data_IF_877554173129
#
_entry.id   IF_877554173129
#
_cell.length_a   1.000
_cell.length_b   1.000
_cell.length_c   1.000
_cell.angle_alpha   90.00
_cell.angle_beta   90.00
_cell.angle_gamma   90.00
#
_symmetry.space_group_name_H-M   'P 1'
#
loop_
_entity.id
_entity.type
_entity.pdbx_description
1 polymer ?
#
# COMPACT_ATOMS: atom_id res chain seq x y z
N UNK A 1 -19.25 15.98 23.99
CA UNK A 1 -17.52 15.86 23.13
C UNK A 1 -17.24 16.07 22.06
N UNK A 2 -17.86 16.33 20.93
CA UNK A 2 -17.05 16.80 19.52
C UNK A 2 -16.69 18.22 19.62
N UNK A 3 -17.64 18.96 20.51
CA UNK A 3 -17.69 20.84 20.53
C UNK A 3 -16.78 21.15 21.44
N UNK A 4 -16.41 19.98 22.99
CA UNK A 4 -15.17 19.96 23.89
C UNK A 4 -13.87 19.74 23.55
N UNK A 5 -13.36 18.86 23.08
CA UNK A 5 -12.51 19.06 21.93
C UNK A 5 -12.06 19.79 20.75
N UNK A 6 -13.09 20.85 20.05
CA UNK A 6 -12.91 21.69 19.31
C UNK A 6 -12.57 23.00 19.95
N UNK A 7 -13.24 23.08 20.96
CA UNK A 7 -12.54 24.49 22.30
C UNK A 7 -11.56 24.10 22.82
N UNK A 8 -10.81 23.16 23.10
CA UNK A 8 -9.98 22.32 23.76
C UNK A 8 -8.48 23.31 23.86
N UNK A 9 -7.75 23.80 25.01
CA UNK A 9 -6.66 24.51 24.67
C UNK A 9 -4.99 24.17 23.64
N UNK A 10 -5.52 22.13 24.13
CA UNK A 10 -4.16 21.60 22.37
C UNK A 10 -4.99 21.10 21.30
N UNK A 11 -6.40 21.50 21.02
CA UNK A 11 -6.69 21.69 20.07
C UNK A 11 -5.49 21.46 18.60
N UNK A 12 -4.76 22.80 18.70
CA UNK A 12 -4.23 23.32 17.90
C UNK A 12 -3.24 21.94 17.61
N UNK A 13 -2.54 21.86 19.00
CA UNK A 13 -1.69 20.88 18.48
C UNK A 13 -2.50 19.48 18.17
N UNK A 14 -3.33 19.25 18.74
CA UNK A 14 -3.74 18.11 18.02
C UNK A 14 -4.19 17.88 16.34
N UNK A 15 -4.28 18.83 15.82
CA UNK A 15 -4.51 19.31 14.53
C UNK A 15 -3.13 19.31 13.56
N UNK A 16 -2.29 20.30 14.27
CA UNK A 16 -1.07 20.10 13.70
C UNK A 16 -0.02 18.88 13.71
N UNK A 17 -0.18 18.06 14.69
CA UNK A 17 0.21 16.09 14.74
C UNK A 17 -0.90 15.71 13.82
N UNK A 18 -1.96 15.85 13.62
CA UNK A 18 -3.00 14.99 12.64
C UNK A 18 -2.38 15.50 11.22
N UNK A 19 -2.47 16.30 10.87
CA UNK A 19 -1.92 17.28 9.35
C UNK A 19 -0.23 16.23 9.28
N UNK A 20 0.42 16.68 9.79
CA UNK A 20 2.10 16.39 10.20
C UNK A 20 1.76 14.73 9.42
N UNK A 21 1.16 13.59 10.29
CA UNK A 21 0.99 12.52 9.45
C UNK A 21 -0.14 12.41 8.77
N UNK A 22 -0.55 13.44 7.97
CA UNK A 22 -1.07 13.39 6.27
C UNK A 22 -0.03 13.74 5.79
N UNK A 23 0.98 14.60 5.73
CA UNK A 23 2.03 15.16 5.02
C UNK A 23 2.91 14.03 4.37
N UNK A 24 2.73 12.59 5.07
CA UNK A 24 3.94 11.96 5.01
C UNK A 24 3.76 11.04 3.64
N UNK A 25 4.53 11.08 2.48
CA UNK A 25 4.36 11.05 1.22
C UNK A 25 3.26 11.24 0.45
N UNK A 26 2.65 12.90 0.89
CA UNK A 26 1.63 13.67 0.15
C UNK A 26 2.71 14.00 -0.64
N UNK A 27 1.70 14.38 -2.01
CA UNK A 27 2.83 15.46 -3.20
C UNK A 27 2.90 16.87 -2.46
N UNK A 28 4.53 17.33 -3.14
CA UNK A 28 4.53 19.02 -2.63
C UNK A 28 3.34 19.70 -2.61
N UNK A 29 2.55 19.90 -3.32
CA UNK A 29 0.95 20.72 -3.22
C UNK A 29 0.26 20.10 -2.25
N UNK A 30 -0.32 18.70 -2.19
CA UNK A 30 -0.95 18.35 -1.00
C UNK A 30 -0.42 19.05 0.37
N UNK A 31 1.27 18.79 0.11
CA UNK A 31 1.80 19.00 1.69
C UNK A 31 1.49 20.63 2.25
N UNK A 32 1.84 21.21 0.61
CA UNK A 32 2.14 22.48 0.93
C UNK A 32 0.27 23.32 0.94
N UNK A 33 -0.71 22.69 0.76
CA UNK A 33 -2.34 22.79 1.28
C UNK A 33 -2.52 22.35 2.43
N UNK A 34 -1.76 21.63 3.14
CA UNK A 34 -1.61 20.91 4.38
C UNK A 34 -1.09 22.18 5.49
N UNK A 35 0.00 22.34 5.18
CA UNK A 35 0.38 23.90 6.39
C UNK A 35 -0.17 25.02 5.92
N UNK A 36 -0.97 24.98 4.92
CA UNK A 36 -2.02 26.59 4.62
C UNK A 36 -3.21 26.03 5.56
N UNK A 37 -4.00 25.22 5.61
CA UNK A 37 -4.97 24.63 6.70
C UNK A 37 -4.55 24.63 8.01
N UNK A 38 -3.66 24.40 8.05
CA UNK A 38 -2.64 24.56 9.53
C UNK A 38 -1.97 26.19 9.92
N UNK A 39 -2.14 27.13 9.02
CA UNK A 39 -1.94 28.20 9.93
C UNK A 39 -3.38 28.53 10.60
N UNK A 40 -2.90 29.04 12.31
CA UNK A 40 -4.33 29.36 12.40
C UNK A 40 -4.92 30.46 12.23
N UNK A 41 -5.91 30.43 11.58
CA UNK A 41 -7.03 31.62 11.40
C UNK A 41 -7.15 32.32 12.92
N UNK A 42 -6.93 33.27 12.77
CA UNK A 42 -6.94 34.32 14.11
C UNK A 42 -7.99 34.90 14.05
N UNK A 43 -8.60 33.45 14.68
CA UNK A 43 -10.33 33.91 15.42
C UNK A 43 -10.22 33.15 16.81
N UNK A 44 -9.12 34.17 17.91
CA UNK A 44 -8.79 34.11 19.21
C UNK A 44 -10.35 34.62 19.70
N UNK A 45 -11.37 33.84 19.33
CA UNK A 45 -12.30 34.21 20.51
C UNK A 45 -12.27 34.21 22.31
N UNK A 46 -12.74 35.31 22.90
CA UNK A 46 -12.13 34.98 24.51
C UNK A 46 -12.70 34.04 25.04
N UNK A 47 -12.57 32.94 25.08
CA UNK A 47 -12.74 31.58 25.86
C UNK A 47 -12.28 30.57 25.64
N UNK A 48 -10.82 30.72 25.69
CA UNK A 48 -9.69 29.62 26.30
C UNK A 48 -10.32 28.97 27.13
N UNK A 49 -10.65 28.04 27.46
CA UNK A 49 -10.84 26.84 28.55
C UNK A 49 -9.36 26.64 29.26
N UNK A 50 -9.45 27.15 30.48
CA UNK A 50 -8.31 26.80 31.65
C UNK A 50 -7.51 24.91 31.30
N UNK A 51 -6.74 24.93 30.67
CA UNK A 51 -6.57 23.57 30.83
C UNK A 51 -6.96 23.02 32.41
N UNK A 52 -7.06 21.97 32.74
CA UNK A 52 -7.70 21.73 34.07
C UNK A 52 -9.07 21.30 34.34
N UNK A 53 -9.87 21.73 33.78
CA UNK A 53 -11.20 21.99 33.78
C UNK A 53 -12.48 20.65 33.42
N UNK A 54 -11.34 19.43 32.58
CA UNK A 54 -11.58 18.20 32.88
C UNK A 54 -10.42 17.21 32.75
N UNK A 55 -10.08 16.79 33.67
CA UNK A 55 -8.22 15.90 33.85
C UNK A 55 -8.29 14.90 32.59
N UNK A 56 -9.69 14.20 32.73
CA UNK A 56 -9.90 13.24 31.58
C UNK A 56 -9.91 13.85 30.55
N UNK A 57 -10.28 14.57 29.62
CA UNK A 57 -10.47 15.28 28.39
C UNK A 57 -8.62 15.92 28.09
N UNK A 58 -8.03 16.28 29.21
CA UNK A 58 -7.11 16.45 28.92
C UNK A 58 -5.98 15.55 28.95
N UNK A 59 -5.96 14.48 29.40
CA UNK A 59 -4.99 13.21 29.75
C UNK A 59 -5.51 12.49 28.08
N UNK A 60 -6.71 12.75 27.38
CA UNK A 60 -6.93 11.89 26.31
C UNK A 60 -6.19 12.85 25.41
N UNK A 61 -6.33 13.92 25.10
CA UNK A 61 -5.77 14.91 24.47
C UNK A 61 -4.35 14.82 24.42
N UNK A 62 -3.60 14.50 25.64
CA UNK A 62 -2.35 14.56 25.63
C UNK A 62 -1.80 13.01 24.88
N UNK A 63 -2.25 12.05 25.37
CA UNK A 63 -2.09 10.71 24.81
C UNK A 63 -2.57 10.45 22.84
N UNK A 64 -3.26 10.97 22.68
CA UNK A 64 -3.85 10.94 21.33
C UNK A 64 -3.23 11.88 20.24
N UNK A 65 -2.38 12.50 21.15
CA UNK A 65 -1.30 13.68 20.50
C UNK A 65 -0.05 12.63 20.50
N UNK A 66 0.20 12.34 21.26
CA UNK A 66 1.84 11.30 21.46
C UNK A 66 1.44 9.69 20.50
N UNK A 67 0.19 9.10 20.37
CA UNK A 67 -0.03 8.15 19.44
C UNK A 67 -0.29 9.26 17.94
N UNK A 68 -0.70 9.75 17.58
CA UNK A 68 -0.31 10.91 16.23
C UNK A 68 1.24 10.73 16.09
N UNK A 69 1.89 11.32 17.28
CA UNK A 69 3.67 11.32 16.95
C UNK A 69 4.08 10.04 16.51
N UNK A 70 3.90 8.87 17.16
CA UNK A 70 4.19 7.25 16.73
C UNK A 70 4.15 7.16 16.01
N UNK A 71 2.78 7.17 15.15
CA UNK A 71 2.13 7.07 14.13
C UNK A 71 3.07 7.72 12.93
N UNK A 72 2.90 9.39 13.14
CA UNK A 72 3.67 9.95 12.02
C UNK A 72 5.58 9.11 11.88
N UNK A 73 6.15 8.46 12.88
CA UNK A 73 7.42 8.15 13.11
C UNK A 73 7.42 6.88 11.99
N UNK A 74 6.39 5.96 12.27
CA UNK A 74 6.23 4.65 11.75
C UNK A 74 5.71 4.88 10.71
N UNK A 75 5.34 5.95 9.93
CA UNK A 75 4.98 6.31 8.41
C UNK A 75 5.95 6.68 7.56
N UNK A 76 6.89 7.59 8.30
CA UNK A 76 8.34 8.18 8.00
C UNK A 76 8.99 7.03 7.47
N UNK A 77 9.28 6.09 8.59
CA UNK A 77 10.47 4.86 8.57
C UNK A 77 10.77 4.36 6.65
N UNK A 78 9.25 3.91 6.52
CA UNK A 78 9.35 2.96 5.23
C UNK A 78 10.40 4.25 3.75
N UNK A 79 10.29 5.62 4.12
CA UNK A 79 10.54 6.19 3.38
C UNK A 79 12.12 6.57 3.52
N UNK A 80 12.25 6.88 4.70
CA UNK A 80 13.71 7.13 5.16
C UNK A 80 14.64 6.06 5.29
N UNK A 81 14.55 5.08 4.77
CA UNK A 81 14.91 3.48 5.11
C UNK A 81 15.47 3.07 3.44
N UNK A 82 14.14 3.59 2.51
CA UNK A 82 14.17 3.69 1.18
C UNK A 82 14.93 4.25 0.71
N UNK A 83 14.93 5.45 0.87
CA UNK A 83 15.84 7.28 0.71
C UNK A 83 17.83 7.06 1.21
N UNK A 84 17.75 6.30 2.34
CA UNK A 84 18.97 5.74 2.43
C UNK A 84 19.64 4.50 1.63
N UNK A 85 18.52 3.76 1.35
CA UNK A 85 19.04 3.05 0.41
C UNK A 85 19.34 3.67 -0.93
N UNK A 86 18.88 3.98 -1.50
CA UNK A 86 18.91 4.98 -2.79
C UNK A 86 20.24 5.35 -2.64
N UNK A 87 20.22 6.31 -1.72
CA UNK A 87 21.77 7.45 -1.52
C UNK A 87 22.83 6.43 -1.25
N UNK A 88 22.69 5.44 -1.12
CA UNK A 88 24.10 3.98 -0.72
C UNK A 88 23.82 3.63 -1.80
N UNK A 89 23.05 2.94 -2.60
CA UNK A 89 23.41 2.59 -4.09
C UNK A 89 23.88 3.67 -5.00
N UNK A 90 23.47 4.84 -5.07
CA UNK A 90 24.04 5.84 -6.01
C UNK A 90 25.58 6.05 -5.53
N UNK A 91 26.11 6.01 -4.15
CA UNK A 91 27.37 6.06 -3.68
C UNK A 91 28.18 5.04 -4.24
N UNK A 92 27.75 3.87 -4.00
CA UNK A 92 27.93 2.70 -5.31
C UNK A 92 28.63 2.57 -6.57
N UNK A 93 27.59 3.25 -6.66
CA UNK A 93 27.71 3.54 -8.10
C UNK A 93 28.42 4.74 -8.85
N UNK A 94 28.30 5.67 -8.19
CA UNK A 94 29.48 6.53 -8.38
C UNK A 94 30.93 6.23 -7.89
N UNK A 95 31.26 5.51 -7.16
CA UNK A 95 32.57 5.19 -6.76
C UNK A 95 33.13 4.29 -7.64
N UNK A 96 32.45 3.43 -8.47
CA UNK A 96 32.39 2.54 -9.67
C UNK A 96 32.67 3.41 -11.17
N UNK A 97 31.82 4.12 -11.05
CA UNK A 97 32.18 5.57 -12.38
C UNK A 97 33.05 5.98 -12.18
N UNK A 98 33.60 6.39 -11.19
CA UNK A 98 35.13 7.24 -10.46
C UNK A 98 36.42 6.54 -10.52
N UNK A 99 36.46 5.26 -10.69
CA UNK A 99 37.27 4.23 -10.58
C UNK A 99 37.93 3.93 -11.92
N UNK A 100 37.01 4.29 -13.40
CA UNK A 100 37.58 4.06 -14.46
C UNK A 100 37.93 4.87 -15.74
N UNK A 101 38.08 6.00 -14.69
CA UNK A 101 39.28 7.55 -15.65
C UNK A 101 40.54 7.79 -15.09
N UNK A 102 41.54 7.05 -15.95
CA UNK A 102 43.00 8.08 -15.68
C UNK A 102 42.80 9.22 -16.05
N UNK A 103 43.69 10.76 -15.63
CA UNK A 103 43.07 11.90 -15.70
C UNK A 103 43.17 12.55 -17.58
N UNK A 104 42.05 12.96 -18.11
CA UNK A 104 42.98 14.16 -19.02
C UNK A 104 41.60 15.15 -18.83
N UNK A 105 41.98 16.37 -18.70
CA UNK A 105 41.70 17.64 -18.81
C UNK A 105 40.25 18.40 -18.18
N UNK A 106 40.50 19.61 -17.86
CA UNK A 106 39.28 20.54 -17.45
C UNK A 106 39.04 21.15 -18.67
N UNK A 107 38.24 21.32 -19.67
CA UNK A 107 37.28 22.04 -20.41
C UNK A 107 35.82 22.23 -20.48
N UNK A 108 35.91 23.18 -19.58
CA UNK A 108 34.49 24.35 -20.21
C UNK A 108 34.18 23.92 -21.64
N UNK A 109 32.71 24.35 -21.56
CA UNK A 109 31.58 24.38 -22.88
C UNK A 109 30.71 24.06 -22.52
N UNK A 110 29.72 24.84 -21.87
CA UNK A 110 28.37 25.03 -22.67
C UNK A 110 28.02 25.45 -23.96
N UNK A 111 27.34 25.26 -25.17
CA UNK A 111 26.60 25.70 -26.06
C UNK A 111 26.00 24.80 -26.91
N UNK A 112 24.73 25.67 -27.30
CA UNK A 112 23.95 24.98 -28.43
C UNK A 112 24.89 24.45 -29.61
N UNK A 113 23.52 23.96 -30.20
CA UNK A 113 23.17 23.41 -31.70
C UNK A 113 24.14 23.48 -33.24
N UNK A 114 23.96 22.58 -34.10
CA UNK A 114 23.81 21.95 -35.85
C UNK A 114 24.46 21.37 -36.01
N UNK A 115 24.11 20.37 -36.39
CA UNK A 115 24.60 19.47 -37.76
C UNK A 115 25.63 19.74 -38.52
N UNK A 116 26.13 18.85 -38.85
CA UNK A 116 26.81 18.43 -40.27
C UNK A 116 27.59 17.73 -40.50
N UNK A 117 27.67 16.70 -41.82
CA UNK A 117 28.75 16.08 -42.23
C UNK A 117 30.45 16.41 -42.45
N UNK A 118 31.10 15.22 -42.34
CA UNK A 118 32.43 15.24 -42.55
C UNK A 118 33.19 14.24 -42.60
N UNK A 119 34.07 13.27 -43.56
CA UNK A 119 34.82 12.08 -43.92
C UNK A 119 36.31 12.88 -43.59
N UNK A 120 36.51 11.92 -42.45
CA UNK A 120 37.82 11.73 -42.32
C UNK A 120 38.46 10.95 -41.84
N UNK A 121 39.63 9.71 -42.47
CA UNK A 121 39.84 8.84 -42.56
C UNK A 121 41.07 9.06 -41.93
N UNK A 122 41.67 8.23 -40.73
CA UNK A 122 42.87 7.97 -39.73
C UNK A 122 42.76 6.59 -39.59
N UNK A 123 43.53 5.93 -39.85
CA UNK A 123 43.57 4.83 -39.12
C UNK A 123 45.00 4.31 -38.50
N UNK A 124 44.59 3.61 -36.83
CA UNK A 124 45.62 3.96 -36.10
C UNK A 124 45.03 2.29 -35.51
N UNK A 125 46.16 1.54 -35.20
CA UNK A 125 45.89 0.05 -34.97
C UNK A 125 45.08 -0.26 -33.51
N UNK A 126 44.19 -1.49 -33.99
CA UNK A 126 44.14 -2.60 -33.71
C UNK A 126 43.91 -3.99 -33.11
N UNK A 127 43.61 -3.19 -31.82
CA UNK A 127 43.32 -3.97 -30.08
C UNK A 127 42.33 -4.44 -29.64
N UNK A 128 41.73 -3.52 -29.59
CA UNK A 128 40.44 -3.09 -28.71
C UNK A 128 39.32 -3.52 -29.60
N UNK A 129 39.52 -3.21 -30.64
CA UNK A 129 38.34 -3.40 -31.63
C UNK A 129 37.82 -4.66 -31.69
N UNK A 130 38.86 -5.97 -32.42
CA UNK A 130 38.72 -7.20 -32.36
C UNK A 130 38.42 -8.10 -30.99
N UNK A 131 38.83 -7.57 -29.77
CA UNK A 131 37.48 -8.43 -28.71
C UNK A 131 36.24 -8.30 -28.67
N UNK A 132 36.01 -6.49 -28.66
CA UNK A 132 34.25 -6.68 -29.14
C UNK A 132 33.52 -6.95 -29.81
N UNK A 133 34.19 -7.46 -31.10
CA UNK A 133 33.78 -8.32 -32.43
C UNK A 133 33.65 -10.05 -31.66
N UNK A 134 34.59 -10.16 -31.65
CA UNK A 134 34.64 -11.49 -30.98
C UNK A 134 33.56 -11.64 -29.83
N UNK A 135 33.37 -10.99 -28.65
CA UNK A 135 32.55 -10.72 -27.47
C UNK A 135 31.22 -11.36 -28.14
N UNK A 136 30.75 -9.47 -29.49
CA UNK A 136 29.53 -9.60 -29.85
C UNK A 136 29.12 -10.94 -31.16
N UNK A 137 29.87 -12.13 -31.65
CA UNK A 137 29.83 -13.42 -32.40
C UNK A 137 29.57 -13.77 -31.37
N UNK A 138 30.52 -14.37 -29.80
CA UNK A 138 29.50 -15.17 -28.93
C UNK A 138 28.28 -14.88 -28.69
N UNK A 139 28.31 -13.81 -28.59
CA UNK A 139 26.96 -13.39 -28.10
C UNK A 139 25.77 -13.66 -29.03
N UNK A 140 25.62 -13.33 -30.23
CA UNK A 140 24.83 -13.61 -31.32
C UNK A 140 25.06 -15.24 -31.42
N UNK A 141 25.81 -15.85 -31.26
CA UNK A 141 26.00 -17.59 -31.16
C UNK A 141 25.13 -17.85 -30.01
N UNK A 142 25.40 -17.06 -28.97
CA UNK A 142 24.74 -17.55 -27.92
C UNK A 142 23.13 -17.92 -27.88
N UNK A 143 23.23 -16.56 -28.22
CA UNK A 143 21.38 -16.08 -28.35
C UNK A 143 20.85 -16.82 -29.56
N UNK A 144 21.44 -17.03 -30.40
CA UNK A 144 20.84 -18.09 -31.63
C UNK A 144 20.78 -19.92 -30.92
N UNK A 145 21.32 -19.93 -30.58
CA UNK A 145 21.56 -21.78 -30.08
C UNK A 145 20.95 -21.47 -29.03
N UNK A 146 20.50 -20.54 -27.96
CA UNK A 146 19.44 -20.78 -26.94
C UNK A 146 17.95 -20.26 -27.10
N UNK A 147 17.91 -19.90 -28.38
CA UNK A 147 17.08 -18.65 -28.92
C UNK A 147 15.46 -19.77 -28.55
N UNK A 148 15.75 -20.61 -29.27
CA UNK A 148 14.36 -21.36 -28.98
C UNK A 148 13.74 -21.26 -27.88
N UNK A 149 14.64 -22.06 -26.80
CA UNK A 149 14.57 -22.36 -24.80
C UNK A 149 14.23 -20.77 -24.64
N UNK A 150 15.23 -19.67 -24.36
CA UNK A 150 14.81 -18.64 -24.23
C UNK A 150 13.42 -18.07 -24.62
N UNK A 151 13.15 -18.36 -26.04
CA UNK A 151 11.64 -17.59 -26.16
C UNK A 151 10.58 -19.04 -25.55
N UNK A 152 10.61 -20.17 -25.50
CA UNK A 152 9.84 -21.09 -24.52
C UNK A 152 9.17 -20.40 -23.44
N UNK A 153 10.64 -19.72 -22.40
CA UNK A 153 10.88 -19.77 -21.30
C UNK A 153 10.07 -18.32 -20.99
N UNK A 154 10.03 -17.39 -21.89
CA UNK A 154 9.90 -15.85 -22.08
C UNK A 154 8.04 -16.53 -22.27
N UNK A 155 7.53 -17.31 -23.37
CA UNK A 155 6.92 -17.39 -23.04
C UNK A 155 5.92 -18.20 -22.07
N UNK A 156 6.52 -19.19 -21.23
CA UNK A 156 6.22 -19.10 -20.09
C UNK A 156 5.61 -18.71 -19.04
N UNK A 157 7.13 -17.43 -18.73
CA UNK A 157 7.18 -16.53 -17.88
C UNK A 157 5.97 -15.01 -18.04
N UNK A 158 5.96 -14.93 -19.39
CA UNK A 158 5.00 -13.99 -20.13
C UNK A 158 3.62 -14.44 -20.63
N UNK A 159 3.23 -15.47 -20.14
CA UNK A 159 1.73 -16.04 -19.94
C UNK A 159 1.61 -15.39 -18.27
N UNK A 160 1.16 -14.37 -18.31
CA UNK A 160 0.36 -13.47 -17.39
C UNK A 160 -1.11 -14.28 -17.61
N UNK A 161 -1.30 -14.86 -15.85
CA UNK A 161 -2.30 -15.46 -15.48
C UNK A 161 -3.53 -14.92 -15.80
N UNK A 162 -4.52 -15.10 -16.51
CA UNK A 162 -5.42 -14.21 -17.17
C UNK A 162 -6.07 -13.44 -16.07
N UNK A 163 -5.62 -12.49 -16.11
CA UNK A 163 -6.69 -11.58 -14.94
C UNK A 163 -7.68 -11.14 -15.31
N UNK A 164 -8.25 -12.30 -14.50
CA UNK A 164 -10.17 -11.85 -13.86
C UNK A 164 -10.44 -13.03 -13.40
N UNK A 165 -10.07 -14.27 -13.17
CA UNK A 165 -10.58 -15.37 -13.20
C UNK A 165 -9.96 -16.76 -12.29
N UNK A 166 -10.04 -16.91 -11.27
CA UNK A 166 -9.17 -17.69 -10.45
C UNK A 166 -9.03 -19.11 -11.48
N UNK A 167 -7.88 -19.74 -11.18
CA UNK A 167 -7.43 -21.35 -12.01
C UNK A 167 -9.30 -22.09 -11.99
N UNK A 168 -9.25 -22.84 -12.57
CA UNK A 168 -10.38 -23.70 -12.13
C UNK A 168 -10.43 -24.69 -11.17
N UNK A 169 -9.42 -25.47 -11.25
CA UNK A 169 -8.50 -25.95 -9.98
C UNK A 169 -8.55 -25.27 -8.86
N UNK A 170 -8.04 -24.06 -8.41
CA UNK A 170 -8.10 -22.77 -7.31
C UNK A 170 -9.65 -22.82 -6.85
N UNK A 171 -10.61 -22.41 -8.15
CA UNK A 171 -12.05 -22.46 -7.81
C UNK A 171 -12.40 -23.58 -7.15
N UNK A 172 -12.34 -25.11 -7.26
CA UNK A 172 -12.71 -26.60 -7.40
C UNK A 172 -12.53 -26.99 -5.38
N UNK A 173 -11.11 -26.28 -5.13
CA UNK A 173 -10.75 -26.66 -3.69
C UNK A 173 -11.95 -25.41 -2.91
N UNK A 174 -11.64 -24.33 -3.15
CA UNK A 174 -12.41 -23.29 -2.75
C UNK A 174 -14.07 -23.55 -2.28
N UNK A 175 -14.37 -23.75 -3.42
CA UNK A 175 -16.29 -24.33 -3.39
C UNK A 175 -16.17 -25.90 -2.95
N UNK A 176 -15.26 -26.34 -2.69
CA UNK A 176 -15.68 -28.03 -1.68
C UNK A 176 -15.58 -27.55 -0.16
N UNK A 177 -14.28 -26.29 0.11
CA UNK A 177 -13.94 -26.05 1.73
C UNK A 177 -15.72 -24.91 1.89
N UNK A 178 -15.91 -24.53 0.89
CA UNK A 178 -17.27 -23.57 0.95
C UNK A 178 -18.58 -24.10 1.39
N UNK A 179 -18.81 -25.62 0.49
CA UNK A 179 -20.40 -26.32 0.78
C UNK A 179 -20.03 -27.13 2.09
N UNK A 180 -18.80 -27.66 2.63
CA UNK A 180 -18.69 -28.39 4.24
C UNK A 180 -18.98 -27.35 4.83
N UNK A 181 -18.65 -25.86 4.85
CA UNK A 181 -18.84 -24.71 5.64
C UNK A 181 -19.85 -23.87 5.68
N UNK A 182 -20.88 -24.33 4.60
CA UNK A 182 -22.12 -23.23 4.26
C UNK A 182 -23.00 -22.88 4.97
N UNK A 183 -22.96 -23.20 6.65
CA UNK A 183 -23.89 -23.01 7.60
C UNK A 183 -22.88 -21.59 7.98
N UNK A 184 -21.43 -21.77 8.26
CA UNK A 184 -20.60 -20.80 8.58
C UNK A 184 -19.38 -20.40 7.93
N UNK A 185 -19.78 -19.91 6.64
CA UNK A 185 -18.18 -20.13 5.56
C UNK A 185 -17.67 -18.41 5.86
N UNK A 186 -16.89 -18.82 7.43
CA UNK A 186 -15.65 -17.84 7.98
C UNK A 186 -14.48 -18.83 8.02
N UNK A 187 -13.81 -18.82 6.63
CA UNK A 187 -12.33 -19.75 7.34
C UNK A 187 -11.83 -19.02 8.39
N UNK A 188 -10.92 -20.00 9.16
CA UNK A 188 -10.46 -19.72 10.03
C UNK A 188 -8.37 -19.35 9.44
N UNK A 189 -7.63 -18.38 10.14
CA UNK A 189 -6.63 -18.69 9.57
C UNK A 189 -5.77 -19.67 8.54
N UNK A 190 -5.86 -20.59 10.62
CA UNK A 190 -5.30 -22.15 9.63
C UNK A 190 -5.90 -22.29 8.25
N UNK A 191 -7.37 -22.11 7.96
CA UNK A 191 -7.69 -22.87 6.66
C UNK A 191 -7.48 -21.90 5.81
N UNK A 192 -7.01 -20.74 5.91
CA UNK A 192 -7.16 -19.67 4.83
C UNK A 192 -5.46 -20.16 4.50
N UNK A 193 -4.44 -20.36 5.39
CA UNK A 193 -3.32 -20.91 4.90
C UNK A 193 -3.31 -22.48 4.66
N UNK A 194 -3.51 -23.13 4.72
CA UNK A 194 -3.86 -24.37 4.01
C UNK A 194 -5.03 -24.04 2.75
N UNK A 195 -5.40 -23.66 2.36
CA UNK A 195 -6.29 -23.12 1.35
C UNK A 195 -5.44 -22.72 0.44
N UNK A 196 -4.64 -21.41 0.75
CA UNK A 196 -3.57 -20.67 -0.09
C UNK A 196 -2.70 -22.05 -0.51
N UNK A 197 -1.98 -22.67 0.52
CA UNK A 197 -0.77 -23.91 -0.03
C UNK A 197 -1.54 -25.01 -1.05
N UNK A 198 -2.81 -25.50 -0.91
CA UNK A 198 -3.81 -26.11 -1.95
C UNK A 198 -3.67 -25.36 -3.53
N UNK A 199 -4.19 -24.04 -3.36
CA UNK A 199 -4.58 -23.53 -4.24
C UNK A 199 -3.82 -22.90 -4.79
N UNK A 200 -2.68 -22.33 -4.28
CA UNK A 200 -1.06 -21.27 -4.77
C UNK A 200 -1.63 -20.28 -4.80
N UNK A 201 -2.88 -19.67 -4.69
CA UNK A 201 -3.39 -18.55 -4.45
C UNK A 201 -3.02 -17.99 -3.24
N UNK A 202 -2.61 -16.39 -2.88
CA UNK A 202 -2.19 -15.27 -2.38
C UNK A 202 -2.93 -15.18 -1.50
N UNK A 203 -3.28 -15.73 0.39
CA UNK A 203 -4.21 -15.46 1.46
C UNK A 203 -5.03 -13.92 0.86
N UNK A 204 -4.79 -12.86 0.01
CA UNK A 204 -5.46 -11.73 -0.23
C UNK A 204 -6.68 -12.25 -1.37
N UNK A 205 -6.09 -13.37 -2.00
CA UNK A 205 -7.07 -13.80 -3.46
C UNK A 205 -8.22 -14.70 -2.47
N UNK A 206 -7.66 -15.29 -1.37
CA UNK A 206 -8.96 -16.34 -0.85
C UNK A 206 -9.15 -15.57 -0.28
N UNK A 207 -9.12 -14.67 0.46
CA UNK A 207 -10.06 -13.61 1.72
C UNK A 207 -11.04 -13.05 0.41
N UNK A 208 -10.26 -12.32 -0.53
CA UNK A 208 -11.56 -11.71 -1.29
C UNK A 208 -12.34 -12.37 -2.05
N UNK A 209 -12.05 -14.14 -2.60
CA UNK A 209 -12.92 -14.61 -3.11
C UNK A 209 -13.99 -15.18 -1.90
N UNK A 210 -13.83 -15.22 -0.84
CA UNK A 210 -14.56 -15.83 0.44
C UNK A 210 -15.46 -14.69 0.70
N UNK A 211 -15.05 -13.66 0.82
CA UNK A 211 -15.96 -12.55 0.79
C UNK A 211 -16.97 -12.16 -0.36
N UNK A 212 -16.66 -12.40 -1.33
CA UNK A 212 -17.85 -12.47 -3.34
C UNK A 212 -18.50 -13.57 -2.85
N UNK A 213 -17.92 -14.27 -2.25
CA UNK A 213 -18.64 -16.01 -2.77
C UNK A 213 -19.94 -15.63 -1.53
N UNK A 214 -19.80 -15.00 -0.32
CA UNK A 214 -20.53 -15.18 0.59
C UNK A 214 -21.83 -13.81 0.16
N UNK A 215 -21.31 -12.60 -0.40
CA UNK A 215 -22.30 -11.61 -0.79
C UNK A 215 -22.81 -12.39 -1.78
N UNK A 216 -22.47 -13.18 -2.34
CA UNK A 216 -23.03 -13.62 -3.37
C UNK A 216 -24.09 -14.88 -4.00
N UNK A 217 -23.95 -15.55 -2.75
CA UNK A 217 -24.09 -17.00 -2.58
C UNK A 217 -24.92 -17.83 -1.20
N UNK A 218 -24.23 -16.49 -0.23
CA UNK A 218 -25.01 -17.27 1.33
C UNK A 218 -26.05 -16.18 1.78
N UNK A 219 -27.27 -17.76 1.57
CA UNK A 219 -28.40 -16.83 2.37
C UNK A 219 -28.96 -17.55 3.39
N UNK A 220 -28.50 -17.35 4.62
CA UNK A 220 -28.79 -17.52 5.68
C UNK A 220 -30.43 -17.99 5.88
N UNK A 221 -30.35 -19.50 6.03
CA UNK A 221 -31.66 -19.58 6.96
C UNK A 221 -32.24 -18.76 8.08
N UNK A 222 -33.83 -18.88 7.84
CA UNK A 222 -34.21 -18.46 9.12
C UNK A 222 -34.01 -18.33 10.86
N UNK A 223 -34.12 -20.25 10.32
CA UNK A 223 -33.27 -20.83 11.92
C UNK A 223 -32.29 -19.93 11.82
N UNK A 224 -31.35 -19.70 11.59
CA UNK A 224 -30.05 -18.83 11.86
C UNK A 224 -29.96 -17.80 11.82
N UNK A 225 -31.07 -16.92 11.39
CA UNK A 225 -31.56 -15.43 12.04
C UNK A 225 -31.61 -15.59 13.29
N UNK A 226 -32.30 -16.45 13.98
CA UNK A 226 -32.70 -16.74 15.35
C UNK A 226 -31.21 -16.73 16.38
N UNK A 227 -30.58 -17.98 15.85
CA UNK A 227 -29.45 -17.99 17.09
C UNK A 227 -28.33 -16.94 16.82
N UNK A 228 -28.10 -15.98 15.91
CA UNK A 228 -27.04 -14.73 16.09
C UNK A 228 -28.15 -13.78 16.75
N UNK A 229 -28.82 -14.07 17.23
CA UNK A 229 -29.51 -12.77 18.29
C UNK A 229 -29.95 -13.30 19.64
N UNK A 230 -30.09 -14.79 19.51
CA UNK A 230 -30.20 -15.46 21.11
C UNK A 230 -28.99 -16.16 22.07
N UNK A 231 -27.86 -15.38 20.76
CA UNK A 231 -26.47 -15.24 21.41
C UNK A 231 -26.92 -13.71 22.18
N UNK A 232 -27.00 -13.33 22.38
CA UNK A 232 -27.35 -11.93 23.14
C UNK A 232 -28.27 -11.67 24.02
N UNK A 233 -29.50 -12.55 23.91
CA UNK A 233 -30.10 -12.32 25.31
C UNK A 233 -30.05 -13.31 26.28
N UNK A 234 -29.04 -13.89 26.62
CA UNK A 234 -29.01 -14.79 27.60
C UNK A 234 -28.12 -13.69 29.20
N UNK A 235 -28.64 -12.66 29.13
CA UNK A 235 -28.34 -11.89 30.63
C UNK A 235 -29.03 -10.66 30.96
N UNK A 236 -30.38 -10.66 31.43
CA UNK A 236 -31.04 -10.02 32.58
C UNK A 236 -32.18 -9.09 31.88
N UNK A 237 -33.31 -10.14 32.35
CA UNK A 237 -34.67 -8.87 32.70
C UNK A 237 -35.49 -8.71 31.39
N UNK A 238 -36.59 -8.76 31.74
CA UNK A 238 -37.95 -8.56 31.07
C UNK A 238 -38.22 -7.35 30.50
N UNK A 239 -38.67 -6.61 29.56
CA UNK A 239 -39.77 -6.34 28.91
C UNK A 239 -40.83 -6.18 27.65
N UNK A 240 -41.40 -7.12 28.37
CA UNK A 240 -42.87 -7.23 27.02
C UNK A 240 -43.36 -5.97 27.01
N UNK A 241 -42.93 -5.25 25.48
CA UNK A 241 -43.80 -4.79 24.62
C UNK A 241 -44.78 -5.01 24.21
N UNK A 242 -46.31 -4.45 24.33
CA UNK A 242 -47.47 -4.84 23.89
C UNK A 242 -47.73 -3.97 22.74
N UNK A 243 -47.81 -4.32 20.86
CA UNK A 243 -48.31 -2.89 20.74
C UNK A 243 -49.76 -2.83 20.60
N UNK A 244 -50.00 -1.99 20.81
CA UNK A 244 -51.32 -1.35 20.70
C UNK A 244 -51.91 -1.01 19.56
N UNK A 245 -52.51 -2.20 19.02
CA UNK A 245 -53.07 -1.43 17.60
C UNK A 245 -54.46 -0.91 17.75
N UNK A 246 -54.69 0.52 18.08
CA UNK A 246 -55.85 1.28 17.77
C UNK A 246 -56.38 1.12 16.82
N UNK A 247 -57.59 0.72 17.00
CA UNK A 247 -58.74 0.85 15.64
C UNK A 247 -59.63 2.15 15.93
N UNK A 248 -59.58 3.16 15.08
CA UNK A 248 -60.59 3.84 14.73
C UNK A 248 -61.56 4.02 13.75
N UNK A 249 -62.67 3.19 13.69
CA UNK A 249 -63.76 4.11 12.63
C UNK A 249 -64.52 4.93 13.38
N UNK A 250 -65.60 5.40 13.08
CA UNK A 250 -66.86 4.81 11.71
C UNK A 250 -66.22 5.97 10.67
#
# INVERSE_FOLDING_TARGET
MKAQIASHPRYPSLLSAYIECRKVGAPPQVASLLEEVSRPESRAGPGAGEVGVDPELDEFMDSYCRVLVRYKEELSRPFDEAASFLSSIQAQLSNLCSGGSSPADDMMGSSEDEQCSGDTDVPDVGQEHSSRLADHELKEMLLKKYSGCLSRLRSEFLKKRKKGKLPKDARTVLLEWWNTHYRWPYPTEEDKVRLAAMTGLDPKQINNWFINQRKRHWKPSEDMRFALMEGVAGGSSGTTLYFDTGTIGP
#
